data_IF_403369757080
#
_entry.id   IF_403369757080
#
_cell.length_a   1.000
_cell.length_b   1.000
_cell.length_c   1.000
_cell.angle_alpha   90.00
_cell.angle_beta   90.00
_cell.angle_gamma   90.00
#
_symmetry.space_group_name_H-M   'P 1'
#
loop_
_entity.id
_entity.type
_entity.pdbx_description
1 polymer ?
#
# COMPACT_ATOMS: atom_id res chain seq x y z
N UNK A 1 -48.89 20.61 18.54
CA UNK A 1 -47.39 21.17 18.81
C UNK A 1 -47.03 20.18 20.59
N UNK A 2 -45.66 19.67 20.59
CA UNK A 2 -44.61 19.52 19.37
C UNK A 2 -43.66 18.40 19.87
N UNK A 3 -43.93 17.38 18.78
CA UNK A 3 -42.80 15.96 18.65
C UNK A 3 -42.03 16.19 19.05
N UNK A 4 -41.58 15.59 20.67
CA UNK A 4 -40.03 15.09 21.37
C UNK A 4 -39.47 14.56 20.47
N UNK A 5 -38.82 15.18 20.01
CA UNK A 5 -36.93 13.98 19.30
C UNK A 5 -36.51 13.99 20.06
N UNK A 6 -35.89 12.50 20.57
CA UNK A 6 -35.33 12.13 21.14
C UNK A 6 -33.78 11.91 20.35
N UNK A 7 -32.82 12.82 21.08
CA UNK A 7 -31.35 13.42 20.94
C UNK A 7 -30.38 12.20 21.34
N UNK A 8 -30.19 10.77 20.21
CA UNK A 8 -29.26 9.72 20.38
C UNK A 8 -27.89 10.02 20.89
N UNK A 9 -27.34 10.41 22.03
CA UNK A 9 -26.75 10.74 22.85
C UNK A 9 -25.58 9.52 22.13
N UNK A 10 -24.81 9.34 21.48
CA UNK A 10 -23.71 8.48 21.21
C UNK A 10 -22.30 8.92 22.05
N UNK A 11 -22.43 8.64 22.85
CA UNK A 11 -20.78 8.58 23.95
C UNK A 11 -19.79 8.06 23.19
N UNK A 12 -18.63 8.91 22.78
CA UNK A 12 -17.49 8.53 22.01
C UNK A 12 -16.00 8.40 23.11
N UNK A 13 -15.69 7.56 23.75
CA UNK A 13 -15.16 7.66 24.93
C UNK A 13 -13.71 6.66 24.34
N UNK A 14 -13.32 7.50 23.04
CA UNK A 14 -11.96 6.81 22.81
C UNK A 14 -10.86 7.11 23.75
N UNK A 15 -10.46 5.91 24.73
CA UNK A 15 -9.30 5.83 25.44
C UNK A 15 -7.88 6.31 24.92
N UNK A 16 -7.58 7.05 25.56
CA UNK A 16 -5.79 7.81 25.01
C UNK A 16 -4.80 6.54 25.43
N UNK A 17 -3.88 6.37 24.44
CA UNK A 17 -2.57 6.24 24.92
C UNK A 17 -1.56 6.88 24.29
N UNK A 18 -0.79 8.01 24.79
CA UNK A 18 -0.24 8.97 24.49
C UNK A 18 0.98 8.39 24.57
N UNK A 19 1.85 8.53 23.77
CA UNK A 19 3.54 8.28 23.71
C UNK A 19 4.32 9.12 22.89
N UNK A 20 4.64 9.97 23.32
CA UNK A 20 5.78 11.11 23.14
C UNK A 20 6.80 11.41 21.60
N UNK A 21 6.30 12.62 21.21
CA UNK A 21 7.51 13.09 19.92
C UNK A 21 8.68 12.53 19.21
N UNK A 22 8.50 13.10 17.76
CA UNK A 22 9.53 13.28 17.52
C UNK A 22 8.70 14.25 15.59
N UNK A 23 9.29 15.44 16.13
CA UNK A 23 9.31 16.16 14.36
C UNK A 23 10.23 15.94 13.71
N UNK A 24 10.06 15.73 12.54
CA UNK A 24 10.38 15.72 10.82
C UNK A 24 10.04 15.18 9.93
N UNK A 25 9.27 16.35 9.12
CA UNK A 25 8.56 16.44 7.68
C UNK A 25 8.73 15.31 6.82
N UNK A 26 7.41 15.26 5.65
CA UNK A 26 7.62 15.05 4.45
C UNK A 26 7.28 13.08 4.02
N UNK A 27 5.41 12.79 3.68
CA UNK A 27 5.01 12.39 3.19
C UNK A 27 4.98 12.70 1.44
N UNK A 28 4.87 11.53 0.70
CA UNK A 28 3.68 11.53 -0.30
C UNK A 28 4.11 10.24 -1.23
N UNK A 29 4.49 9.06 -0.68
CA UNK A 29 3.52 8.04 -1.38
C UNK A 29 2.32 7.58 -1.33
N UNK A 30 1.62 8.68 -0.54
CA UNK A 30 0.49 8.23 0.50
C UNK A 30 -1.04 8.88 -0.19
N UNK A 31 -0.83 9.30 -1.39
CA UNK A 31 -2.21 10.14 -1.99
C UNK A 31 -2.98 9.79 -2.16
N UNK A 32 -2.44 8.69 -3.73
CA UNK A 32 -3.37 7.67 -4.43
C UNK A 32 -4.39 6.71 -3.37
N UNK A 33 -4.16 6.45 -2.53
CA UNK A 33 -4.53 5.43 -1.46
C UNK A 33 -5.89 6.02 -0.75
N UNK A 34 -5.33 7.27 0.02
CA UNK A 34 -5.96 8.19 0.34
C UNK A 34 -7.64 9.03 -0.65
N UNK A 35 -6.97 9.04 -1.92
CA UNK A 35 -7.80 9.85 -2.78
C UNK A 35 -8.95 8.80 -3.68
N UNK A 36 -8.77 7.33 -3.34
CA UNK A 36 -9.89 6.39 -3.51
C UNK A 36 -10.81 6.34 -2.47
N UNK A 37 -9.95 6.02 -1.24
CA UNK A 37 -10.96 6.06 -0.19
C UNK A 37 -12.02 7.33 0.06
N UNK A 38 -11.54 8.80 -0.29
CA UNK A 38 -12.20 10.22 -0.20
C UNK A 38 -13.22 10.02 -1.16
N UNK A 39 -12.62 9.20 -2.46
CA UNK A 39 -13.84 9.74 -3.97
C UNK A 39 -14.76 8.15 -3.39
N UNK A 40 -14.77 7.22 -2.52
CA UNK A 40 -15.77 6.18 -2.32
C UNK A 40 -16.56 7.24 -1.17
N UNK A 41 -16.01 7.57 -0.39
CA UNK A 41 -16.78 8.57 0.38
C UNK A 41 -17.44 9.83 0.24
N UNK A 42 -17.22 10.09 -0.92
CA UNK A 42 -18.22 11.44 -1.69
C UNK A 42 -19.06 11.14 -2.60
N UNK A 43 -19.05 9.49 -2.71
CA UNK A 43 -20.66 9.65 -3.29
C UNK A 43 -21.48 9.06 -2.13
N UNK A 44 -20.95 8.93 -0.81
CA UNK A 44 -21.93 8.68 0.39
C UNK A 44 -22.99 9.78 0.66
N UNK A 45 -23.04 10.86 0.04
CA UNK A 45 -23.67 12.18 0.32
C UNK A 45 -23.53 12.20 1.95
N UNK A 46 -22.25 12.45 2.67
CA UNK A 46 -21.82 12.99 3.90
C UNK A 46 -22.35 14.28 4.47
N UNK A 47 -22.96 14.17 5.73
CA UNK A 47 -23.45 15.45 6.45
C UNK A 47 -21.97 15.98 6.80
N UNK A 48 -22.03 17.60 6.83
CA UNK A 48 -21.15 17.99 7.06
C UNK A 48 -20.22 17.65 8.64
N UNK A 49 -21.09 17.46 9.82
CA UNK A 49 -20.87 16.35 10.98
C UNK A 49 -19.52 15.14 10.64
N UNK A 50 -20.29 14.28 9.78
CA UNK A 50 -19.39 13.23 9.76
C UNK A 50 -18.37 13.67 9.08
N UNK A 51 -18.27 14.46 8.27
CA UNK A 51 -16.86 14.90 7.05
C UNK A 51 -15.94 15.24 8.16
N UNK A 52 -16.34 16.24 9.32
CA UNK A 52 -15.67 16.38 10.26
C UNK A 52 -14.62 15.65 11.27
N UNK A 53 -15.86 14.71 11.89
CA UNK A 53 -15.19 13.64 12.35
C UNK A 53 -14.29 12.75 11.57
N UNK A 54 -14.55 12.39 10.05
CA UNK A 54 -13.73 11.50 9.25
C UNK A 54 -12.38 12.36 9.40
N UNK A 55 -12.61 13.52 9.08
CA UNK A 55 -11.14 14.67 9.03
C UNK A 55 -10.36 14.31 10.37
N UNK A 56 -11.08 14.69 11.83
CA UNK A 56 -10.39 14.51 12.58
C UNK A 56 -9.34 13.31 13.14
N UNK A 57 -10.49 12.09 12.90
CA UNK A 57 -9.90 10.89 12.56
C UNK A 57 -8.67 10.78 11.77
N UNK A 58 -8.64 11.06 10.98
CA UNK A 58 -7.58 11.05 9.71
C UNK A 58 -6.37 11.93 10.07
N UNK A 59 -6.39 12.96 10.87
CA UNK A 59 -5.43 13.61 11.48
C UNK A 59 -4.83 12.91 12.39
N UNK A 60 -5.66 12.65 13.65
CA UNK A 60 -5.09 12.11 14.64
C UNK A 60 -4.18 10.70 13.66
N UNK A 61 -5.14 10.26 13.22
CA UNK A 61 -4.15 8.95 12.62
C UNK A 61 -2.71 9.63 11.70
N UNK A 62 -2.63 10.93 11.13
CA UNK A 62 -1.59 11.70 10.77
C UNK A 62 -0.52 11.38 11.59
N UNK A 63 -0.91 11.89 12.85
CA UNK A 63 -0.01 11.64 14.05
C UNK A 63 0.72 11.39 14.72
N UNK A 64 -0.34 9.70 15.00
CA UNK A 64 0.23 8.75 15.39
C UNK A 64 1.27 7.88 14.50
N UNK A 65 1.15 8.34 13.29
CA UNK A 65 1.66 7.95 11.95
C UNK A 65 3.19 8.26 11.34
N UNK A 66 3.28 9.47 12.24
CA UNK A 66 5.31 10.14 12.05
C UNK A 66 5.83 8.76 12.94
N UNK A 67 5.65 8.11 13.94
CA UNK A 67 6.32 7.40 14.82
C UNK A 67 6.75 6.09 14.04
N UNK A 68 5.86 5.07 12.81
CA UNK A 68 6.68 4.07 11.96
C UNK A 68 7.40 4.81 10.77
N UNK A 69 7.83 5.71 10.95
CA UNK A 69 8.78 5.87 9.65
C UNK A 69 10.22 5.59 9.92
N UNK A 70 10.78 5.08 10.96
CA UNK A 70 12.20 5.02 11.28
C UNK A 70 11.95 3.20 10.97
N UNK A 71 10.87 2.48 11.00
CA UNK A 71 11.01 1.37 10.63
C UNK A 71 10.87 0.96 9.31
N UNK A 72 10.58 2.22 8.67
CA UNK A 72 10.89 2.06 6.90
C UNK A 72 12.70 1.90 6.02
N UNK A 73 13.29 2.53 6.97
CA UNK A 73 14.34 2.93 6.84
C UNK A 73 15.40 1.58 6.82
N UNK A 74 15.28 0.89 8.27
CA UNK A 74 15.84 0.03 8.52
C UNK A 74 15.89 -0.93 7.89
N UNK A 75 14.22 -1.50 7.04
CA UNK A 75 14.25 -2.78 6.10
C UNK A 75 14.38 -2.35 4.76
N UNK A 76 15.00 -1.06 4.57
CA UNK A 76 15.45 -0.32 2.98
C UNK A 76 16.81 -0.57 3.15
N UNK A 77 17.55 -0.47 4.41
CA UNK A 77 18.70 -0.37 4.43
C UNK A 77 19.55 -1.92 4.18
N UNK A 78 19.17 -3.31 5.32
CA UNK A 78 18.72 -4.19 4.72
C UNK A 78 19.12 -4.82 3.43
N UNK A 79 17.44 -4.18 2.96
CA UNK A 79 17.31 -4.88 1.37
C UNK A 79 18.38 -3.93 0.37
N UNK A 80 19.06 -3.19 1.25
CA UNK A 80 20.29 -2.06 -0.03
C UNK A 80 21.65 -3.30 0.12
N UNK A 81 22.01 -3.90 1.31
CA UNK A 81 23.08 -5.12 1.51
C UNK A 81 22.82 -5.85 0.43
N UNK A 82 21.56 -6.82 0.52
CA UNK A 82 21.27 -8.04 0.13
C UNK A 82 21.34 -7.37 -1.42
N UNK A 83 20.84 -6.45 -2.17
CA UNK A 83 20.60 -6.02 -3.49
C UNK A 83 22.85 -6.22 -4.05
N UNK A 84 23.04 -5.66 -3.03
CA UNK A 84 24.53 -5.49 -3.44
C UNK A 84 25.23 -7.05 -3.69
N UNK A 85 24.74 -8.00 -3.11
CA UNK A 85 25.33 -9.82 -3.17
C UNK A 85 25.30 -9.84 -5.08
N UNK A 86 26.08 -10.47 -5.51
CA UNK A 86 25.66 -10.48 -7.18
C UNK A 86 25.37 -12.48 -7.65
N UNK A 87 25.25 -12.92 -6.48
CA UNK A 87 24.50 -14.20 -6.32
C UNK A 87 23.05 -14.18 -5.19
N UNK A 88 21.92 -14.63 -5.95
CA UNK A 88 20.71 -14.79 -5.36
C UNK A 88 20.53 -16.26 -4.03
N UNK A 89 20.21 -14.92 -3.21
CA UNK A 89 20.38 -16.19 -1.83
C UNK A 89 18.96 -16.40 -1.35
N UNK A 90 18.29 -17.03 -1.68
CA UNK A 90 17.15 -17.56 -1.01
C UNK A 90 16.26 -17.06 -0.23
N UNK A 91 17.29 -18.05 1.48
CA UNK A 91 17.14 -17.36 2.68
C UNK A 91 17.28 -16.35 3.40
N UNK A 92 18.05 -15.34 2.77
CA UNK A 92 18.38 -14.16 2.95
C UNK A 92 16.92 -13.13 2.58
N UNK A 93 16.68 -13.37 1.02
CA UNK A 93 15.33 -12.78 0.87
C UNK A 93 14.31 -13.34 1.51
N UNK A 94 13.76 -14.43 1.99
CA UNK A 94 13.01 -14.93 2.95
C UNK A 94 13.03 -14.27 4.16
N UNK A 95 14.10 -14.12 4.83
CA UNK A 95 13.97 -13.09 6.23
C UNK A 95 13.61 -11.61 6.37
N UNK A 96 14.62 -11.33 4.92
CA UNK A 96 14.10 -9.74 4.46
C UNK A 96 12.31 -9.51 4.39
N UNK A 97 11.99 -10.58 3.97
CA UNK A 97 10.66 -10.57 3.69
C UNK A 97 9.74 -10.25 4.85
N UNK A 98 10.04 -11.58 5.37
CA UNK A 98 9.22 -11.74 6.96
C UNK A 98 9.91 -10.62 7.68
N UNK A 99 11.06 -10.18 7.87
CA UNK A 99 11.20 -8.89 8.94
C UNK A 99 10.18 -7.45 8.69
N UNK A 100 9.93 -7.41 7.15
CA UNK A 100 9.19 -6.39 6.95
C UNK A 100 7.57 -6.78 6.85
N UNK A 101 7.50 -7.47 7.09
CA UNK A 101 5.88 -7.97 7.42
C UNK A 101 5.96 -7.69 8.69
N UNK A 102 6.67 -7.83 9.51
CA UNK A 102 6.30 -8.12 11.35
C UNK A 102 6.64 -6.83 11.30
N UNK A 103 7.79 -5.39 10.83
CA UNK A 103 7.74 -4.44 11.10
C UNK A 103 6.53 -3.68 10.39
N UNK A 104 5.79 -4.27 9.68
CA UNK A 104 4.74 -3.47 8.95
C UNK A 104 2.60 -3.89 9.76
N UNK A 105 3.38 -4.58 10.85
CA UNK A 105 2.26 -5.53 11.05
C UNK A 105 1.43 -4.32 12.30
N UNK A 106 1.87 -3.61 13.16
CA UNK A 106 1.71 -2.63 14.08
C UNK A 106 1.12 -1.24 13.15
N UNK A 107 1.47 -0.83 11.92
CA UNK A 107 1.03 0.08 11.42
C UNK A 107 0.09 -0.40 10.41
N UNK A 108 0.16 -1.33 10.08
CA UNK A 108 -1.37 -2.36 9.24
C UNK A 108 -2.30 -2.29 10.62
N UNK A 109 -1.97 -2.71 11.91
CA UNK A 109 -3.46 -2.94 12.66
C UNK A 109 -4.33 -1.66 12.91
N UNK A 110 -3.19 -0.33 13.13
CA UNK A 110 -3.41 0.80 13.21
C UNK A 110 -4.11 1.81 12.01
N UNK A 111 -4.02 0.79 10.83
CA UNK A 111 -4.96 1.22 9.58
C UNK A 111 -6.19 0.74 9.45
N UNK A 112 -6.33 -0.33 10.00
CA UNK A 112 -7.61 -1.45 9.81
C UNK A 112 -8.08 -0.97 10.80
N UNK A 113 -7.95 -0.36 12.16
CA UNK A 113 -8.51 0.72 13.22
C UNK A 113 -8.63 2.04 12.73
N UNK A 114 -8.16 2.52 12.29
CA UNK A 114 -8.75 3.69 11.48
C UNK A 114 -9.43 3.69 10.67
N UNK A 115 -9.57 2.72 9.67
CA UNK A 115 -10.12 2.36 8.87
C UNK A 115 -11.30 1.97 9.07
N UNK A 116 -12.03 1.16 10.60
CA UNK A 116 -12.99 0.95 10.65
C UNK A 116 -13.89 1.66 11.45
N UNK A 117 -13.28 2.79 12.19
CA UNK A 117 -13.01 4.09 13.11
C UNK A 117 -13.98 4.72 11.82
N UNK A 118 -13.44 4.94 10.70
CA UNK A 118 -14.23 5.96 9.70
C UNK A 118 -15.75 5.19 8.92
N UNK A 119 -15.73 3.54 8.95
CA UNK A 119 -16.66 3.12 8.80
C UNK A 119 -17.72 3.25 9.90
N UNK A 120 -17.71 3.35 10.93
CA UNK A 120 -18.58 3.60 12.15
C UNK A 120 -19.43 4.65 11.90
N UNK A 121 -18.68 5.85 12.23
CA UNK A 121 -19.30 7.38 11.05
C UNK A 121 -20.44 6.85 10.49
N UNK A 122 -20.83 6.24 9.91
CA UNK A 122 -21.49 6.03 8.38
C UNK A 122 -22.96 5.73 9.01
N UNK A 123 -23.76 5.94 8.44
CA UNK A 123 -25.42 5.40 8.73
C UNK A 123 -25.63 3.67 8.25
N UNK A 124 -26.19 2.97 8.81
CA UNK A 124 -26.27 1.86 7.86
C UNK A 124 -26.67 1.63 6.42
N UNK A 125 -27.50 2.89 6.14
CA UNK A 125 -27.69 2.73 4.71
C UNK A 125 -26.43 3.01 4.00
N UNK A 126 -25.69 3.94 4.41
CA UNK A 126 -24.23 4.64 3.91
C UNK A 126 -23.43 3.57 3.91
N UNK A 127 -23.01 2.66 5.33
CA UNK A 127 -22.62 1.52 4.95
C UNK A 127 -22.91 0.41 4.44
N UNK A 128 -24.20 -0.11 3.77
CA UNK A 128 -24.54 -0.73 2.57
C UNK A 128 -24.33 -0.53 1.32
N UNK A 129 -24.44 1.30 1.07
CA UNK A 129 -23.76 1.69 -0.26
C UNK A 129 -22.16 1.57 -0.42
N UNK A 130 -21.67 1.66 0.59
CA UNK A 130 -20.46 1.73 0.62
C UNK A 130 -19.46 0.79 0.47
N UNK A 131 -20.04 -0.48 0.66
CA UNK A 131 -20.12 -2.21 0.72
C UNK A 131 -20.30 -2.15 -0.99
N UNK A 132 -21.74 -1.55 -1.83
CA UNK A 132 -22.09 -2.41 -2.70
C UNK A 132 -20.46 -1.51 -3.90
N UNK A 133 -20.24 -0.40 -3.74
CA UNK A 133 -19.93 0.26 -4.86
C UNK A 133 -18.50 0.00 -4.98
N UNK A 134 -17.84 -0.82 -3.59
CA UNK A 134 -16.46 -1.23 -3.36
C UNK A 134 -16.61 -2.68 -4.06
N UNK A 135 -17.67 -3.27 -4.13
CA UNK A 135 -17.91 -4.78 -4.76
C UNK A 135 -17.90 -4.44 -6.11
N UNK A 136 -18.59 -3.46 -6.72
CA UNK A 136 -18.76 -3.01 -8.14
C UNK A 136 -17.10 -2.87 -8.49
N UNK A 137 -16.39 -2.00 -7.71
CA UNK A 137 -15.16 -1.13 -8.29
C UNK A 137 -13.93 -2.42 -8.23
N UNK A 138 -13.94 -3.59 -7.92
CA UNK A 138 -13.77 -5.08 -7.63
C UNK A 138 -13.48 -5.69 -8.98
N UNK A 139 -14.94 -5.90 -9.29
CA UNK A 139 -15.46 -6.52 -10.62
C UNK A 139 -14.90 -5.93 -11.83
N UNK A 140 -14.76 -5.02 -11.87
CA UNK A 140 -14.03 -4.33 -12.89
C UNK A 140 -13.08 -4.39 -13.32
N UNK A 141 -12.08 -4.84 -12.31
CA UNK A 141 -10.33 -5.34 -12.08
C UNK A 141 -10.04 -5.54 -13.02
N UNK A 142 -9.51 -5.45 -14.32
CA UNK A 142 -8.96 -6.73 -14.76
C UNK A 142 -6.94 -6.10 -14.72
N UNK A 143 -6.82 -7.17 -13.73
CA UNK A 143 -5.13 -7.55 -13.80
C UNK A 143 -3.98 -7.76 -15.01
N UNK A 144 -5.23 -8.21 -15.64
CA UNK A 144 -3.96 -8.34 -16.91
C UNK A 144 -3.26 -7.30 -17.74
N UNK A 145 -4.80 -6.34 -17.63
CA UNK A 145 -4.16 -5.02 -18.38
C UNK A 145 -3.31 -4.05 -17.91
N UNK A 146 -3.08 -4.34 -16.53
CA UNK A 146 -2.11 -3.56 -15.44
C UNK A 146 -0.79 -4.57 -15.81
N UNK A 147 -0.73 -5.69 -15.93
CA UNK A 147 0.82 -6.17 -16.20
C UNK A 147 1.23 -6.03 -17.65
N UNK A 148 0.70 -5.94 -18.36
CA UNK A 148 0.47 -5.37 -20.00
C UNK A 148 1.05 -4.17 -19.81
N UNK A 149 0.90 -3.37 -19.43
CA UNK A 149 1.30 -1.66 -19.00
C UNK A 149 2.53 -1.84 -18.40
N UNK A 150 2.86 -2.54 -17.50
CA UNK A 150 4.34 -2.73 -16.73
C UNK A 150 5.21 -3.43 -17.63
N UNK A 151 4.74 -4.06 -18.54
CA UNK A 151 6.26 -4.99 -19.43
C UNK A 151 6.09 -3.89 -20.41
N UNK A 152 5.29 -3.24 -21.05
CA UNK A 152 5.63 -1.90 -21.79
C UNK A 152 6.26 -0.58 -21.07
N UNK A 153 6.29 -0.39 -20.30
CA UNK A 153 6.92 0.58 -19.56
C UNK A 153 8.35 -0.28 -19.20
N UNK A 154 8.67 -1.51 -18.80
CA UNK A 154 10.03 -2.16 -18.47
C UNK A 154 10.94 -2.66 -19.66
N UNK A 155 10.26 -2.80 -21.18
CA UNK A 155 11.14 -2.61 -22.27
C UNK A 155 10.99 -1.25 -22.81
N UNK A 156 10.66 -0.48 -22.52
CA UNK A 156 10.83 1.03 -22.93
C UNK A 156 12.07 1.67 -22.19
N UNK A 157 12.17 1.08 -21.11
CA UNK A 157 13.16 1.63 -20.11
C UNK A 157 14.51 0.70 -20.56
N UNK A 158 14.30 -0.67 -20.95
CA UNK A 158 15.55 -1.46 -21.62
C UNK A 158 15.97 -0.56 -22.95
N UNK A 159 15.13 0.03 -23.21
CA UNK A 159 15.38 0.69 -24.77
C UNK A 159 16.03 1.72 -24.79
N UNK A 160 15.67 2.94 -23.54
CA UNK A 160 16.14 3.70 -24.00
C UNK A 160 17.92 4.00 -22.86
N UNK A 161 18.22 2.38 -22.41
CA UNK A 161 19.73 1.65 -22.13
C UNK A 161 20.23 0.46 -23.07
N UNK A 162 19.62 1.00 -24.42
CA UNK A 162 20.54 0.03 -25.75
C UNK A 162 20.27 -0.99 -25.39
N UNK A 163 19.49 -1.85 -25.28
CA UNK A 163 19.32 -3.29 -24.33
C UNK A 163 19.07 -3.70 -26.22
N UNK A 164 19.68 -4.80 -26.15
CA UNK A 164 19.81 -6.10 -27.46
C UNK A 164 18.00 -6.96 -27.42
N UNK A 165 18.33 -7.26 -28.59
CA UNK A 165 16.94 -7.97 -28.87
C UNK A 165 17.01 -8.94 -27.85
N UNK A 166 18.00 -9.83 -27.80
CA UNK A 166 18.32 -11.06 -26.50
C UNK A 166 17.73 -10.56 -25.18
N UNK A 167 18.24 -9.29 -25.01
CA UNK A 167 17.80 -8.57 -23.33
C UNK A 167 16.48 -8.56 -23.54
N UNK A 168 16.12 -7.84 -24.33
CA UNK A 168 14.36 -7.93 -24.34
C UNK A 168 13.74 -9.04 -24.72
N UNK A 169 14.21 -10.37 -25.27
CA UNK A 169 13.46 -10.98 -25.09
C UNK A 169 13.04 -11.92 -24.02
N UNK A 170 14.86 -11.83 -23.05
CA UNK A 170 14.73 -12.19 -21.85
C UNK A 170 13.42 -12.00 -20.71
N UNK A 171 13.23 -10.67 -21.11
CA UNK A 171 12.78 -9.73 -19.73
C UNK A 171 11.34 -10.17 -20.10
N UNK A 172 10.91 -10.04 -21.46
CA UNK A 172 9.28 -10.68 -21.45
C UNK A 172 9.25 -11.87 -20.89
N UNK A 173 10.19 -12.66 -20.91
CA UNK A 173 10.10 -13.80 -20.66
C UNK A 173 9.67 -13.92 -18.99
N UNK A 174 10.96 -12.90 -18.27
CA UNK A 174 10.87 -13.22 -16.97
C UNK A 174 9.42 -12.21 -16.62
N UNK A 175 8.96 -11.55 -17.16
CA UNK A 175 7.74 -10.73 -16.70
C UNK A 175 6.84 -11.61 -16.53
N UNK A 176 6.58 -12.20 -17.63
CA UNK A 176 4.98 -13.05 -18.17
C UNK A 176 4.96 -14.88 -17.36
N UNK A 177 6.47 -15.25 -16.88
CA UNK A 177 6.42 -16.59 -15.68
C UNK A 177 6.42 -15.37 -14.74
N UNK A 178 6.96 -14.44 -14.25
CA UNK A 178 5.94 -13.39 -13.08
C UNK A 178 4.69 -13.24 -12.71
N UNK A 179 4.25 -13.25 -13.95
CA UNK A 179 2.56 -12.88 -14.08
C UNK A 179 1.94 -14.09 -13.88
N UNK A 180 2.55 -15.15 -14.55
CA UNK A 180 1.11 -16.29 -14.64
C UNK A 180 1.84 -16.93 -12.98
N UNK A 181 3.07 -16.95 -12.54
CA UNK A 181 3.08 -16.98 -11.12
C UNK A 181 2.48 -16.50 -10.20
N UNK A 182 2.12 -15.22 -10.44
CA UNK A 182 1.62 -14.30 -9.58
C UNK A 182 -0.11 -14.56 -9.37
N UNK A 183 -0.43 -14.94 -10.89
CA UNK A 183 -2.25 -15.62 -10.90
C UNK A 183 -2.07 -16.58 -9.75
N UNK A 184 -1.44 -18.02 -9.64
CA UNK A 184 -1.98 -18.86 -8.66
C UNK A 184 -2.24 -17.99 -7.46
N UNK A 185 -1.35 -17.21 -6.58
CA UNK A 185 -2.08 -16.30 -5.66
C UNK A 185 -3.15 -15.91 -5.74
N UNK A 186 -3.55 -15.13 -6.46
CA UNK A 186 -4.75 -14.27 -6.46
C UNK A 186 -6.25 -14.72 -5.84
N UNK A 187 -6.55 -15.75 -6.34
CA UNK A 187 -7.61 -16.91 -5.63
C UNK A 187 -7.33 -16.20 -3.97
N UNK A 188 -6.34 -16.68 -3.56
CA UNK A 188 -5.82 -16.57 -1.48
C UNK A 188 -5.56 -15.27 -1.28
N UNK A 189 -5.06 -14.32 -2.10
CA UNK A 189 -5.02 -12.42 -2.14
C UNK A 189 -6.23 -12.14 -1.95
N UNK A 190 -7.46 -12.60 -2.63
CA UNK A 190 -8.76 -11.82 -2.91
C UNK A 190 -9.41 -12.54 -1.53
N UNK A 191 -8.84 -14.07 -1.05
CA UNK A 191 -9.70 -14.62 0.06
C UNK A 191 -9.76 -13.78 1.22
N UNK A 192 -8.24 -13.52 1.26
CA UNK A 192 -7.89 -12.95 2.69
C UNK A 192 -8.02 -11.19 2.76
N UNK A 193 -8.31 -10.32 1.56
CA UNK A 193 -8.66 -8.99 1.19
C UNK A 193 -9.97 -9.09 1.96
N UNK A 194 -10.76 -9.98 1.35
CA UNK A 194 -12.56 -10.09 2.20
C UNK A 194 -12.84 -9.95 2.91
N UNK A 195 -11.96 -11.18 4.06
CA UNK A 195 -11.97 -11.34 5.29
C UNK A 195 -11.49 -10.24 5.66
N UNK A 196 -10.37 -9.78 5.77
CA UNK A 196 -9.79 -8.55 6.60
C UNK A 196 -10.70 -7.34 6.48
N UNK A 197 -11.42 -6.79 5.28
CA UNK A 197 -12.63 -6.41 4.90
C UNK A 197 -13.66 -6.61 5.99
N UNK A 198 -14.12 -8.01 5.70
CA UNK A 198 -15.41 -7.73 7.07
C UNK A 198 -15.22 -7.70 7.87
N UNK A 199 -13.67 -8.09 8.42
CA UNK A 199 -13.71 -7.87 9.76
C UNK A 199 -13.31 -6.17 10.60
N UNK A 200 -12.64 -5.28 9.24
CA UNK A 200 -12.64 -3.69 9.50
C UNK A 200 -14.79 -3.31 9.39
N UNK A 201 -15.17 -4.01 8.59
CA UNK A 201 -16.18 -3.28 8.64
C UNK A 201 -17.53 -4.35 9.59
N UNK A 202 -17.00 -4.96 10.40
CA UNK A 202 -17.78 -5.48 11.94
C UNK A 202 -17.77 -3.86 12.55
N UNK A 203 -19.40 -4.35 13.49
CA UNK A 203 -19.52 -3.06 14.00
C UNK A 203 -18.18 -2.37 15.05
N UNK A 204 -17.22 -3.55 15.64
CA UNK A 204 -16.15 -3.37 16.63
C UNK A 204 -15.34 -4.43 15.70
N UNK A 205 -13.50 -3.79 15.57
CA UNK A 205 -12.78 -4.60 15.27
C UNK A 205 -11.94 -5.46 15.96
N UNK A 206 -12.61 -6.90 15.99
CA UNK A 206 -11.11 -7.69 16.76
C UNK A 206 -10.49 -7.77 16.05
N UNK A 207 -9.92 -7.10 17.35
CA UNK A 207 -8.06 -7.48 16.99
C UNK A 207 -7.36 -8.48 16.69
N UNK A 208 -7.87 -9.19 17.74
CA UNK A 208 -7.14 -10.62 17.63
C UNK A 208 -7.76 -11.31 16.82
N UNK A 209 -8.83 -11.82 16.39
CA UNK A 209 -9.46 -12.16 15.09
C UNK A 209 -8.61 -11.13 13.66
N UNK A 210 -8.04 -10.45 13.57
CA UNK A 210 -7.52 -9.10 12.62
C UNK A 210 -5.93 -10.22 12.76
N UNK A 211 -5.63 -9.77 13.82
CA UNK A 211 -4.25 -10.31 13.57
C UNK A 211 -3.81 -11.65 13.46
N UNK A 212 -4.99 -13.09 13.99
CA UNK A 212 -4.72 -14.62 13.30
C UNK A 212 -4.93 -14.26 11.58
N UNK A 213 -5.76 -13.36 11.52
CA UNK A 213 -5.97 -13.74 9.77
C UNK A 213 -4.39 -13.00 9.18
N UNK A 214 -3.42 -12.24 9.68
CA UNK A 214 -2.76 -11.93 9.06
C UNK A 214 -1.92 -12.98 9.31
N UNK A 215 -1.40 -13.49 10.62
CA UNK A 215 -0.11 -15.02 10.73
C UNK A 215 -0.30 -15.88 9.81
N UNK A 216 -2.28 -16.65 9.61
CA UNK A 216 -2.83 -17.27 9.11
C UNK A 216 -2.32 -16.98 7.74
N UNK A 217 -2.10 -15.98 6.64
CA UNK A 217 -1.86 -15.38 5.11
C UNK A 217 -0.29 -14.91 5.49
N UNK A 218 0.90 -15.03 6.64
CA UNK A 218 2.09 -14.36 6.39
C UNK A 218 3.05 -15.33 6.04
N UNK A 219 2.63 -16.62 5.67
CA UNK A 219 3.41 -17.58 4.36
C UNK A 219 3.23 -17.25 3.26
N UNK A 220 2.10 -17.04 3.08
CA UNK A 220 1.56 -16.61 1.42
C UNK A 220 1.90 -15.36 1.21
N UNK A 221 1.91 -14.34 1.99
CA UNK A 221 2.96 -13.37 1.59
C UNK A 221 4.68 -12.69 1.67
N UNK A 222 4.98 -13.89 2.24
CA UNK A 222 6.69 -14.43 1.93
C UNK A 222 6.61 -14.44 0.61
N UNK A 223 5.95 -15.58 0.45
CA UNK A 223 6.45 -16.27 -1.18
C UNK A 223 6.06 -15.33 -1.51
N UNK A 224 5.53 -14.42 -2.36
CA UNK A 224 4.88 -13.53 -3.08
C UNK A 224 5.92 -12.39 -3.00
N UNK A 225 6.13 -12.25 -1.81
CA UNK A 225 7.64 -11.17 -1.43
C UNK A 225 8.71 -11.89 -2.39
N UNK A 226 9.44 -12.53 -1.84
CA UNK A 226 10.28 -13.66 -2.65
C UNK A 226 10.19 -13.55 -3.79
N UNK A 227 9.46 -13.98 -4.61
CA UNK A 227 8.88 -14.30 -5.87
C UNK A 227 9.19 -12.50 -6.72
N UNK A 228 8.68 -11.70 -6.02
CA UNK A 228 8.89 -10.06 -6.63
C UNK A 228 9.65 -9.59 -6.31
N UNK A 229 11.01 -10.34 -5.10
CA UNK A 229 12.38 -9.84 -5.21
C UNK A 229 13.11 -10.60 -6.07
N UNK A 230 12.99 -12.00 -6.57
CA UNK A 230 13.72 -12.72 -7.34
C UNK A 230 13.60 -12.17 -8.90
N UNK A 231 12.25 -11.54 -9.21
CA UNK A 231 11.97 -11.38 -10.67
C UNK A 231 12.79 -9.56 -10.74
N UNK A 232 12.56 -9.10 -9.83
CA UNK A 232 13.46 -7.66 -9.56
C UNK A 232 14.96 -8.36 -9.82
N UNK A 233 15.75 -9.46 -9.29
CA UNK A 233 16.71 -9.38 -9.34
C UNK A 233 16.98 -10.32 -10.64
N UNK A 234 16.22 -10.93 -11.04
CA UNK A 234 16.58 -11.48 -12.86
C UNK A 234 16.70 -10.31 -13.63
N UNK A 235 15.32 -9.36 -13.86
CA UNK A 235 15.50 -8.27 -14.54
C UNK A 235 16.99 -7.59 -14.30
N UNK A 236 17.28 -7.39 -13.02
CA UNK A 236 18.57 -6.72 -13.02
C UNK A 236 19.93 -7.28 -13.90
N UNK A 237 20.17 -8.97 -13.65
CA UNK A 237 20.92 -9.40 -14.22
C UNK A 237 20.98 -9.17 -15.75
N UNK A 238 19.94 -9.22 -16.60
CA UNK A 238 19.63 -8.69 -17.96
C UNK A 238 20.45 -8.23 -18.39
N UNK A 239 20.88 -6.91 -17.46
CA UNK A 239 21.50 -5.67 -18.07
C UNK A 239 23.38 -6.11 -17.91
N UNK A 240 23.85 -5.70 -18.52
CA UNK A 240 25.18 -5.16 -18.31
C UNK A 240 25.69 -4.11 -17.59
N UNK A 241 27.08 -3.91 -17.14
CA UNK A 241 27.47 -3.10 -16.04
C UNK A 241 27.20 -1.57 -16.15
N UNK A 242 27.45 -1.11 -17.71
CA UNK A 242 27.14 -0.17 -18.67
C UNK A 242 26.00 0.12 -18.41
N UNK A 243 24.75 -0.62 -18.96
CA UNK A 243 23.22 -0.55 -18.49
C UNK A 243 22.65 -0.39 -17.51
N UNK A 244 23.18 -1.13 -16.72
CA UNK A 244 22.85 -0.44 -15.05
C UNK A 244 23.35 0.34 -14.90
N UNK A 245 24.26 0.99 -14.99
CA UNK A 245 24.75 2.51 -14.28
C UNK A 245 23.80 3.83 -15.08
N UNK A 246 23.44 3.61 -16.46
CA UNK A 246 22.95 4.10 -17.50
C UNK A 246 21.38 5.00 -16.26
N UNK A 247 20.42 2.65 -16.30
CA UNK A 247 19.74 2.91 -14.83
C UNK A 247 19.06 3.77 -13.95
N UNK A 248 20.78 3.35 -13.44
CA UNK A 248 20.33 3.88 -11.73
C UNK A 248 20.36 5.95 -12.12
N UNK A 249 21.24 6.22 -13.22
CA UNK A 249 21.28 7.77 -13.32
C UNK A 249 20.10 8.34 -13.74
N UNK A 250 19.27 7.54 -14.71
CA UNK A 250 17.96 7.60 -14.62
C UNK A 250 16.69 8.08 -13.90
N UNK A 251 17.16 6.97 -13.06
CA UNK A 251 16.29 6.46 -12.02
C UNK A 251 16.40 8.24 -11.11
N UNK A 252 17.83 8.53 -10.70
CA UNK A 252 18.35 9.42 -10.08
C UNK A 252 17.56 10.68 -10.30
N UNK A 253 17.63 11.07 -12.06
CA UNK A 253 17.15 11.95 -12.75
C UNK A 253 15.95 12.31 -12.15
N UNK A 254 15.16 11.31 -12.53
CA UNK A 254 13.47 11.17 -11.82
C UNK A 254 12.96 11.55 -10.72
N UNK A 255 13.74 10.40 -9.79
CA UNK A 255 13.72 10.89 -7.89
C UNK A 255 14.03 12.77 -7.97
N UNK A 256 14.86 12.95 -8.95
CA UNK A 256 15.44 14.65 -8.54
C UNK A 256 14.38 15.21 -9.33
N UNK A 257 14.03 15.44 -10.48
CA UNK A 257 12.70 15.98 -10.64
C UNK A 257 11.78 15.71 -9.72
N UNK A 258 11.05 14.79 -9.66
CA UNK A 258 9.79 14.89 -8.77
C UNK A 258 9.72 15.48 -7.49
N UNK A 259 10.74 15.90 -6.98
CA UNK A 259 11.42 16.31 -5.74
C UNK A 259 11.34 17.85 -5.91
N UNK A 260 12.25 18.10 -6.86
CA UNK A 260 11.67 20.03 -7.41
C UNK A 260 10.47 20.01 -7.68
N UNK A 261 9.75 19.21 -8.33
CA UNK A 261 8.11 19.77 -8.65
C UNK A 261 7.39 19.56 -7.40
N UNK A 262 7.62 18.93 -6.30
CA UNK A 262 7.17 19.04 -5.47
C UNK A 262 7.92 19.88 -4.40
N UNK A 263 8.76 21.20 -4.32
CA UNK A 263 9.16 22.19 -3.90
C UNK A 263 8.80 22.92 -4.14
N UNK A 264 8.40 23.49 -5.73
CA UNK A 264 7.77 24.42 -6.42
C UNK A 264 5.86 24.18 -6.19
N UNK A 265 5.44 23.34 -5.75
CA UNK A 265 3.91 23.21 -5.60
C UNK A 265 3.81 23.06 -4.01
N UNK A 266 4.87 23.23 -3.49
CA UNK A 266 4.42 23.95 -2.35
C UNK A 266 5.16 25.79 -1.86
N UNK A 267 5.73 25.86 -2.88
CA UNK A 267 6.33 27.06 -2.71
C UNK A 267 5.48 28.04 -3.16
N UNK A 268 4.53 27.53 -4.49
CA UNK A 268 3.45 28.43 -4.81
C UNK A 268 1.79 28.28 -4.21
N UNK A 269 2.34 27.37 -2.86
CA UNK A 269 0.96 27.56 -2.56
C UNK A 269 1.06 27.70 -0.78
N UNK A 270 2.01 28.37 -0.27
CA UNK A 270 2.40 28.83 0.82
C UNK A 270 1.86 30.61 0.62
#
# INVERSE_FOLDING_TARGET
MSNMKKIVTVATTLLFCLGTQSVLAQSQQRDHQRDHERSAMQELNLSDSQKEAIQSIREQAREGRSLFKGERDEALELMRQSKQSRTWDAATASSLVESKLINRQAHQLANAQNRQAVFAVLTAEQQAKFNANQAARHAVHDPLKREQKRLKQLLRMANKVDATEAQLAKLTTIHNDATTAMQTYHSTVMTHKMAERSLIQAAELDTQAWQTLQDEFAPTAIEIGVLRAKTKFDIQQVFNAKQQKKLRKMKQHMDKKDRKGKKADIEDNM
#
